data_IF_529113560976
#
_entry.id   IF_529113560976
#
_cell.length_a   1.000
_cell.length_b   1.000
_cell.length_c   1.000
_cell.angle_alpha   90.00
_cell.angle_beta   90.00
_cell.angle_gamma   90.00
#
_symmetry.space_group_name_H-M   'P 1'
#
loop_
_entity.id
_entity.type
_entity.pdbx_description
1 polymer ?
#
# COMPACT_ATOMS: atom_id res chain seq x y z
N UNK A 1 -20.98 59.54 -35.23
CA UNK A 1 -20.30 60.65 -34.95
C UNK A 1 -20.44 60.00 -33.76
N UNK A 2 -19.04 60.63 -32.90
CA UNK A 2 -18.42 61.30 -31.38
C UNK A 2 -19.21 62.70 -31.08
N UNK A 3 -19.17 63.04 -29.79
CA UNK A 3 -18.71 62.95 -28.17
C UNK A 3 -20.52 63.19 -27.31
N UNK A 4 -19.82 62.62 -26.07
CA UNK A 4 -18.95 63.30 -24.98
C UNK A 4 -19.04 62.24 -23.92
N UNK A 5 -18.26 61.88 -23.12
CA UNK A 5 -16.99 62.94 -22.52
C UNK A 5 -17.46 63.61 -21.04
N UNK A 6 -17.22 62.88 -19.65
CA UNK A 6 -16.90 63.23 -18.57
C UNK A 6 -18.15 63.48 -17.28
N UNK A 7 -17.99 64.29 -16.33
CA UNK A 7 -16.79 64.14 -15.70
C UNK A 7 -16.85 63.64 -14.51
N UNK A 8 -15.90 62.87 -13.85
CA UNK A 8 -15.23 62.88 -12.76
C UNK A 8 -16.35 63.40 -10.88
N UNK A 9 -16.16 62.31 -10.32
CA UNK A 9 -15.78 62.45 -8.66
C UNK A 9 -16.04 61.52 -7.37
N UNK A 10 -15.19 61.26 -7.18
CA UNK A 10 -14.78 60.13 -5.77
C UNK A 10 -15.22 61.55 -4.29
N UNK A 11 -15.51 61.18 -3.04
CA UNK A 11 -14.85 60.16 -2.47
C UNK A 11 -15.53 59.99 -1.19
N UNK A 12 -15.70 58.58 -0.36
CA UNK A 12 -15.61 58.93 1.13
C UNK A 12 -16.76 57.79 1.39
N UNK A 13 -15.91 56.66 1.06
CA UNK A 13 -16.27 55.14 2.21
C UNK A 13 -15.28 54.76 3.10
N UNK A 14 -13.93 55.56 2.66
CA UNK A 14 -12.52 54.96 3.30
C UNK A 14 -12.81 55.14 5.16
N UNK A 15 -13.82 53.89 5.32
CA UNK A 15 -13.34 54.24 6.99
C UNK A 15 -14.52 53.43 8.02
N UNK A 16 -15.46 52.63 6.76
CA UNK A 16 -16.18 51.41 7.50
C UNK A 16 -15.94 50.23 7.19
N UNK A 17 -15.34 50.30 6.23
CA UNK A 17 -14.32 48.78 5.99
C UNK A 17 -12.85 48.73 6.96
N UNK A 18 -12.61 49.52 7.61
CA UNK A 18 -11.87 49.28 8.14
C UNK A 18 -12.30 48.53 9.91
N UNK A 19 -13.37 48.95 10.01
CA UNK A 19 -14.20 48.59 11.00
C UNK A 19 -14.68 46.88 10.95
N UNK A 20 -14.72 46.43 9.98
CA UNK A 20 -14.67 45.00 9.90
C UNK A 20 -13.66 43.93 9.41
N UNK A 21 -12.59 44.75 9.33
CA UNK A 21 -11.38 44.04 9.17
C UNK A 21 -10.62 43.70 10.36
N UNK A 22 -10.94 44.51 11.69
CA UNK A 22 -10.93 44.64 13.11
C UNK A 22 -11.90 43.19 13.70
N UNK A 23 -13.31 42.97 12.99
CA UNK A 23 -13.95 42.24 13.82
C UNK A 23 -13.40 40.76 13.28
N UNK A 24 -12.96 40.46 12.29
CA UNK A 24 -12.40 39.42 11.37
C UNK A 24 -11.19 38.52 11.75
N UNK A 25 -10.61 39.78 11.89
CA UNK A 25 -9.31 39.50 12.54
C UNK A 25 -8.94 38.99 14.45
N UNK A 26 -10.57 38.93 15.05
CA UNK A 26 -10.11 38.78 16.33
C UNK A 26 -10.68 37.37 16.47
N UNK A 27 -11.54 36.67 15.62
CA UNK A 27 -12.31 35.44 15.17
C UNK A 27 -11.36 34.03 14.81
N UNK A 28 -10.12 34.60 14.19
CA UNK A 28 -9.60 33.91 13.99
C UNK A 28 -8.20 33.33 15.11
N UNK A 29 -8.19 34.19 15.94
CA UNK A 29 -7.19 33.81 17.20
C UNK A 29 -7.91 33.51 18.04
N UNK A 30 -8.94 32.39 18.30
CA UNK A 30 -9.22 31.36 19.43
C UNK A 30 -9.22 29.68 19.16
N UNK A 31 -8.93 28.91 18.01
CA UNK A 31 -9.02 27.44 17.83
C UNK A 31 -7.46 27.30 17.50
N UNK A 32 -6.61 27.29 17.92
CA UNK A 32 -5.35 26.74 18.43
C UNK A 32 -5.26 25.86 19.39
N UNK A 33 -5.92 24.87 19.63
CA UNK A 33 -5.88 23.45 20.58
C UNK A 33 -4.70 22.57 20.52
N UNK A 34 -3.53 23.60 20.27
CA UNK A 34 -2.40 22.82 20.41
C UNK A 34 -2.53 22.04 21.71
N UNK A 35 -2.31 20.60 21.29
CA UNK A 35 -2.23 19.52 23.11
C UNK A 35 -0.25 19.81 22.98
N UNK A 36 0.30 20.70 23.55
CA UNK A 36 1.26 20.53 24.25
C UNK A 36 1.30 19.43 25.52
N UNK A 37 1.72 18.43 24.96
CA UNK A 37 2.82 17.65 25.93
C UNK A 37 3.84 18.22 26.41
N UNK A 38 4.10 18.47 27.56
CA UNK A 38 5.59 18.63 28.40
C UNK A 38 6.43 18.02 27.48
N UNK A 39 7.56 18.32 26.88
CA UNK A 39 8.72 17.59 26.45
C UNK A 39 9.64 17.32 27.62
N UNK A 40 9.03 16.34 28.51
CA UNK A 40 9.71 16.30 29.77
C UNK A 40 11.49 15.46 29.22
N UNK A 41 11.95 16.66 28.44
CA UNK A 41 13.36 16.36 28.18
C UNK A 41 14.74 16.46 29.32
N UNK A 42 14.48 15.10 29.88
CA UNK A 42 15.45 14.56 31.14
C UNK A 42 15.39 13.64 31.05
N UNK A 43 16.18 12.61 30.28
CA UNK A 43 16.41 11.16 30.69
C UNK A 43 17.04 10.78 32.07
N UNK A 44 16.21 10.61 32.80
CA UNK A 44 17.09 10.37 34.69
C UNK A 44 17.56 9.13 34.72
N UNK A 45 18.44 8.92 34.59
CA UNK A 45 19.20 7.78 34.78
C UNK A 45 18.72 6.87 36.05
N UNK A 46 17.71 6.15 36.33
CA UNK A 46 17.42 5.89 37.81
C UNK A 46 18.55 4.67 38.46
N UNK A 47 19.41 5.05 39.54
CA UNK A 47 20.36 4.36 40.06
C UNK A 47 19.94 2.74 39.86
N UNK A 48 21.02 1.83 39.87
CA UNK A 48 20.86 0.47 40.14
C UNK A 48 20.42 -0.09 41.73
N UNK A 49 20.69 0.58 42.61
CA UNK A 49 20.13 0.90 43.96
C UNK A 49 18.91 0.53 44.09
N UNK A 50 18.12 1.04 43.37
CA UNK A 50 16.53 1.67 43.43
C UNK A 50 15.67 0.68 42.98
N UNK A 51 16.66 -0.26 42.28
CA UNK A 51 15.20 -1.55 41.55
C UNK A 51 15.69 -2.67 42.27
N UNK A 52 14.96 -3.29 42.84
CA UNK A 52 14.66 -4.48 43.61
C UNK A 52 15.36 -6.01 42.74
N UNK A 53 15.85 -6.49 43.11
CA UNK A 53 16.75 -7.70 42.28
C UNK A 53 16.55 -8.21 41.13
N UNK A 54 16.97 -8.34 39.81
CA UNK A 54 16.78 -9.06 39.08
C UNK A 54 16.50 -8.53 37.24
N UNK A 55 16.03 -7.10 37.54
CA UNK A 55 16.01 -6.96 35.59
C UNK A 55 16.92 -6.21 35.20
N UNK A 56 18.49 -6.02 35.15
CA UNK A 56 19.46 -5.71 34.60
C UNK A 56 20.99 -6.49 34.82
N UNK A 57 20.67 -8.41 34.71
CA UNK A 57 21.93 -8.98 34.43
C UNK A 57 21.68 -8.82 32.81
N UNK A 58 23.30 -8.73 32.21
CA UNK A 58 23.13 -8.32 31.17
C UNK A 58 22.60 -9.60 30.37
N UNK A 59 21.45 -9.69 29.45
CA UNK A 59 20.92 -10.37 28.50
C UNK A 59 21.66 -10.23 27.06
N UNK A 60 22.74 -10.62 26.41
CA UNK A 60 23.58 -10.56 25.28
C UNK A 60 22.93 -10.35 24.21
N UNK A 61 21.82 -9.73 24.09
CA UNK A 61 20.83 -9.09 22.92
C UNK A 61 22.04 -8.56 22.08
N UNK A 62 22.73 -8.89 21.07
CA UNK A 62 22.71 -8.38 19.72
C UNK A 62 21.73 -7.43 19.19
N UNK A 63 21.73 -6.51 18.71
CA UNK A 63 20.51 -5.64 17.76
C UNK A 63 20.54 -6.33 16.53
N UNK A 64 19.77 -7.58 16.86
CA UNK A 64 18.96 -7.77 15.42
C UNK A 64 17.95 -6.84 14.61
N UNK A 65 18.36 -6.62 13.12
CA UNK A 65 17.57 -5.34 12.71
C UNK A 65 16.09 -6.33 12.74
N UNK A 66 15.15 -5.30 12.72
CA UNK A 66 13.60 -5.83 12.69
C UNK A 66 13.18 -6.23 11.76
N UNK A 67 13.13 -7.29 11.68
CA UNK A 67 12.24 -8.31 10.60
C UNK A 67 11.21 -8.27 10.69
N UNK A 68 10.28 -7.27 9.76
CA UNK A 68 8.99 -7.46 9.42
C UNK A 68 8.56 -9.05 9.45
N UNK A 69 7.63 -9.29 10.08
CA UNK A 69 6.76 -10.67 10.01
C UNK A 69 7.39 -12.07 9.36
N UNK A 70 8.10 -12.20 10.24
CA UNK A 70 8.40 -13.48 10.38
C UNK A 70 7.09 -14.60 9.68
N UNK A 71 6.52 -14.92 8.79
CA UNK A 71 5.89 -15.84 8.40
C UNK A 71 6.72 -17.22 8.35
N UNK A 72 5.59 -17.91 9.39
CA UNK A 72 6.15 -19.38 9.80
C UNK A 72 7.15 -20.34 9.03
N UNK A 73 8.30 -20.80 9.59
CA UNK A 73 9.10 -21.24 8.74
C UNK A 73 8.28 -22.62 8.45
N UNK A 74 7.63 -22.85 6.96
CA UNK A 74 6.92 -23.72 7.06
C UNK A 74 5.77 -23.69 6.27
N UNK A 75 5.24 -22.39 5.91
CA UNK A 75 4.63 -21.90 5.65
C UNK A 75 4.81 -21.76 3.86
N UNK A 76 4.44 -22.78 3.03
CA UNK A 76 4.46 -22.52 1.62
C UNK A 76 4.07 -21.28 1.11
N UNK A 77 4.35 -20.88 -0.16
CA UNK A 77 3.95 -19.79 -1.25
C UNK A 77 2.94 -19.12 -0.67
N UNK A 78 2.30 -17.89 -0.91
CA UNK A 78 1.15 -17.32 -0.78
C UNK A 78 1.04 -16.99 -2.11
N UNK A 79 -1.10 -17.03 -1.90
CA UNK A 79 -1.20 -16.23 -2.98
C UNK A 79 -2.49 -15.61 -2.13
N UNK A 80 -3.15 -14.54 -2.93
CA UNK A 80 -3.75 -13.41 -2.41
C UNK A 80 -4.95 -13.27 -3.47
N UNK A 81 -6.38 -13.62 -2.48
CA UNK A 81 -7.78 -13.99 -3.23
C UNK A 81 -8.81 -12.41 -2.39
N UNK A 82 -9.80 -12.29 -3.39
CA UNK A 82 -10.39 -10.76 -3.19
C UNK A 82 -11.72 -11.62 -1.95
N UNK A 83 -11.66 -10.95 -1.07
CA UNK A 83 -13.26 -11.11 -0.21
C UNK A 83 -14.35 -10.92 -0.43
N UNK A 84 -15.43 -10.86 -0.05
CA UNK A 84 -17.01 -10.41 -0.80
C UNK A 84 -16.48 -8.89 -0.28
N UNK A 85 -15.79 -8.07 0.84
CA UNK A 85 -16.15 -7.05 1.26
C UNK A 85 -14.52 -6.01 0.37
N UNK A 86 -14.26 -6.68 -0.67
CA UNK A 86 -13.04 -6.15 -1.82
C UNK A 86 -11.79 -6.03 -1.02
N UNK A 87 -11.06 -6.92 0.32
CA UNK A 87 -10.22 -7.01 0.56
C UNK A 87 -9.40 -7.98 0.18
N UNK A 88 -8.28 -8.43 0.21
CA UNK A 88 -7.48 -9.07 -0.47
C UNK A 88 -6.84 -10.23 0.42
N UNK A 89 -7.23 -11.14 1.05
CA UNK A 89 -6.78 -11.87 1.87
C UNK A 89 -5.49 -13.45 1.47
N UNK A 90 -4.44 -13.86 2.13
CA UNK A 90 -3.62 -14.70 1.58
C UNK A 90 -4.20 -16.23 2.01
N UNK A 91 -3.97 -16.79 0.77
CA UNK A 91 -4.00 -18.48 0.99
C UNK A 91 -2.35 -18.96 0.63
N UNK A 92 -2.57 -19.92 1.48
CA UNK A 92 -1.50 -21.07 0.90
C UNK A 92 -1.62 -21.93 -0.02
N UNK A 93 -0.61 -21.73 -0.94
CA UNK A 93 -0.63 -22.46 -1.87
C UNK A 93 -0.49 -23.76 -1.33
N UNK A 94 -1.34 -24.48 -2.54
CA UNK A 94 -1.57 -26.19 -2.03
C UNK A 94 -0.21 -26.79 -1.59
N UNK A 95 -0.27 -28.00 -0.95
CA UNK A 95 0.40 -29.04 -0.75
C UNK A 95 0.85 -29.56 -2.18
N UNK A 96 0.14 -30.48 -2.60
CA UNK A 96 -0.24 -31.39 -3.74
C UNK A 96 0.20 -30.40 -4.68
N UNK A 97 0.14 -29.05 -4.96
CA UNK A 97 0.78 -28.52 -6.46
C UNK A 97 1.84 -27.76 -6.10
N UNK A 98 2.54 -27.67 -4.79
CA UNK A 98 3.89 -27.55 -4.14
C UNK A 98 4.85 -28.99 -4.31
N UNK A 99 4.48 -30.20 -4.20
CA UNK A 99 5.21 -31.05 -3.92
C UNK A 99 5.23 -31.95 -5.18
N UNK A 100 3.96 -31.91 -6.35
CA UNK A 100 4.53 -32.89 -7.46
C UNK A 100 4.68 -32.11 -8.57
N UNK A 101 5.68 -31.14 -8.28
CA UNK A 101 6.56 -30.14 -9.47
C UNK A 101 7.19 -29.45 -8.73
N UNK A 102 8.53 -29.77 -9.28
CA UNK A 102 9.91 -29.09 -8.81
C UNK A 102 10.17 -28.14 -9.55
N UNK A 103 8.94 -27.24 -10.09
CA UNK A 103 9.25 -25.71 -10.47
C UNK A 103 9.41 -24.68 -9.39
N UNK A 104 9.76 -23.87 -10.64
CA UNK A 104 10.11 -22.58 -9.75
C UNK A 104 9.07 -21.60 -9.42
N UNK A 105 9.16 -21.47 -7.44
CA UNK A 105 7.93 -21.00 -6.71
C UNK A 105 7.25 -19.95 -7.32
N UNK A 106 7.85 -18.69 -8.52
CA UNK A 106 7.30 -17.84 -9.11
C UNK A 106 6.28 -17.84 -10.21
N UNK A 107 6.76 -19.01 -10.38
CA UNK A 107 5.83 -20.26 -11.93
C UNK A 107 4.45 -20.38 -11.30
N UNK A 108 4.78 -20.96 -9.90
CA UNK A 108 3.60 -21.78 -9.44
C UNK A 108 2.51 -20.70 -9.02
N UNK A 109 3.40 -19.67 -8.12
CA UNK A 109 2.25 -18.38 -7.86
C UNK A 109 1.36 -17.88 -9.10
N UNK A 110 1.95 -17.62 -9.98
CA UNK A 110 1.44 -17.15 -11.24
C UNK A 110 0.67 -17.97 -11.94
N UNK A 111 0.67 -18.88 -11.80
CA UNK A 111 -0.29 -19.90 -12.36
C UNK A 111 -1.37 -20.24 -11.34
N UNK A 112 -0.91 -19.93 -10.24
CA UNK A 112 -2.63 -19.80 -9.15
C UNK A 112 -3.32 -19.29 -9.60
N UNK A 113 -2.33 -17.93 -9.55
CA UNK A 113 -3.48 -16.58 -9.57
C UNK A 113 -3.95 -17.07 -11.04
N UNK A 114 -3.56 -16.77 -11.95
CA UNK A 114 -4.18 -17.35 -14.06
C UNK A 114 -5.60 -18.51 -13.89
N UNK A 115 -5.02 -19.44 -12.65
CA UNK A 115 -6.35 -20.42 -12.25
C UNK A 115 -7.69 -19.68 -11.35
N UNK A 116 -7.45 -18.33 -10.78
CA UNK A 116 -8.17 -18.74 -9.49
C UNK A 116 -8.80 -19.12 -8.20
N UNK A 117 -9.62 -18.94 -7.89
CA UNK A 117 -10.08 -19.86 -6.18
C UNK A 117 -10.47 -21.40 -6.71
N UNK A 118 -10.15 -21.83 -5.44
CA UNK A 118 -10.75 -23.45 -5.56
C UNK A 118 -11.79 -23.35 -5.29
N UNK A 119 -12.65 -24.59 -5.59
CA UNK A 119 -14.02 -24.82 -4.98
C UNK A 119 -14.46 -23.83 -3.83
N UNK A 120 -13.11 -24.70 -2.44
CA UNK A 120 -13.48 -24.63 -1.37
C UNK A 120 -13.00 -22.99 -0.90
N UNK A 121 -12.24 -22.53 -1.37
CA UNK A 121 -12.37 -20.98 -1.58
C UNK A 121 -13.40 -20.22 -2.15
N UNK A 122 -13.96 -20.32 -3.11
CA UNK A 122 -15.14 -19.72 -3.96
C UNK A 122 -16.53 -20.64 -2.89
N UNK A 123 -16.57 -21.10 -2.21
CA UNK A 123 -17.85 -21.39 -1.14
C UNK A 123 -17.66 -20.87 0.19
N UNK A 124 -16.20 -20.32 0.84
CA UNK A 124 -15.98 -19.10 1.13
C UNK A 124 -16.37 -17.71 1.19
N UNK A 125 -16.41 -17.25 0.27
CA UNK A 125 -16.89 -15.94 -0.93
C UNK A 125 -15.53 -15.62 -1.08
N UNK A 126 -14.39 -16.49 -1.58
CA UNK A 126 -13.26 -15.73 -2.27
C UNK A 126 -13.44 -15.91 -3.82
N UNK A 127 -13.01 -14.89 -4.48
CA UNK A 127 -12.71 -14.21 -5.64
C UNK A 127 -11.02 -13.83 -6.19
N UNK A 128 -11.41 -14.18 -7.55
CA UNK A 128 -9.93 -13.09 -8.33
C UNK A 128 -10.41 -12.10 -8.72
N UNK A 129 -9.66 -10.73 -8.57
CA UNK A 129 -9.67 -9.40 -9.31
C UNK A 129 -8.83 -9.49 -10.55
N UNK A 130 -7.83 -10.55 -10.93
CA UNK A 130 -7.53 -10.52 -11.77
C UNK A 130 -8.51 -11.86 -12.76
N UNK A 131 -9.00 -11.19 -14.15
CA UNK A 131 -9.62 -11.69 -14.91
C UNK A 131 -9.39 -12.87 -15.23
N UNK A 132 -10.48 -13.86 -15.95
CA UNK A 132 -9.77 -15.51 -16.66
C UNK A 132 -9.17 -15.43 -18.25
N UNK A 133 -9.36 -14.17 -18.71
CA UNK A 133 -8.38 -13.57 -20.17
C UNK A 133 -6.93 -13.44 -19.56
N UNK A 134 -6.58 -13.37 -18.47
CA UNK A 134 -5.49 -12.29 -18.11
C UNK A 134 -4.31 -13.29 -17.77
N UNK A 135 -3.39 -13.30 -18.70
CA UNK A 135 -2.26 -14.42 -18.99
C UNK A 135 -1.35 -13.73 -18.39
N UNK A 136 -0.32 -14.34 -17.24
CA UNK A 136 0.87 -13.86 -16.55
C UNK A 136 1.98 -14.93 -16.63
N UNK A 137 3.13 -14.34 -16.44
CA UNK A 137 4.32 -15.38 -16.45
C UNK A 137 5.43 -14.34 -16.11
N UNK A 138 6.50 -15.27 -15.83
CA UNK A 138 7.79 -14.96 -15.15
C UNK A 138 8.74 -14.40 -16.34
N UNK A 139 9.15 -12.69 -16.70
CA UNK A 139 10.16 -12.65 -17.37
C UNK A 139 11.46 -12.60 -17.31
N UNK A 140 11.90 -12.39 -15.96
CA UNK A 140 13.17 -12.07 -15.06
C UNK A 140 13.03 -12.08 -13.62
N UNK A 141 13.84 -12.15 -12.58
CA UNK A 141 13.90 -11.95 -11.58
C UNK A 141 15.82 -11.60 -11.21
N UNK A 142 15.62 -10.22 -11.55
CA UNK A 142 16.94 -9.60 -10.79
C UNK A 142 17.36 -8.71 -9.84
N UNK A 143 18.18 -8.91 -8.98
CA UNK A 143 18.67 -7.87 -7.76
C UNK A 143 16.92 -7.99 -6.74
N UNK A 144 16.15 -9.24 -6.40
CA UNK A 144 15.13 -8.83 -6.25
C UNK A 144 13.44 -8.24 -6.63
N UNK A 145 14.13 -7.94 -8.07
CA UNK A 145 12.96 -7.45 -8.56
C UNK A 145 12.28 -8.27 -9.98
N UNK A 146 10.79 -9.08 -9.23
CA UNK A 146 10.29 -10.01 -10.26
C UNK A 146 10.17 -8.58 -11.79
N UNK A 147 10.30 -9.19 -12.77
CA UNK A 147 9.12 -8.41 -14.03
C UNK A 147 8.34 -9.78 -14.70
N UNK A 148 7.33 -9.10 -14.43
CA UNK A 148 6.12 -9.99 -14.89
C UNK A 148 5.20 -9.33 -15.97
N UNK A 149 4.85 -10.21 -17.20
CA UNK A 149 4.73 -10.30 -18.33
C UNK A 149 2.98 -10.41 -18.06
N UNK A 150 1.93 -9.38 -18.54
CA UNK A 150 1.10 -9.25 -18.17
C UNK A 150 -0.06 -8.77 -19.54
N UNK A 151 -0.72 -9.79 -20.17
CA UNK A 151 -1.75 -9.72 -21.13
C UNK A 151 -2.97 -9.39 -20.44
N UNK A 152 -4.00 -8.82 -21.46
CA UNK A 152 -5.02 -8.54 -21.08
C UNK A 152 -5.58 -7.51 -20.11
N UNK A 153 -4.76 -7.31 -18.67
CA UNK A 153 -4.84 -6.91 -17.50
C UNK A 153 -5.26 -5.24 -17.93
N UNK A 154 -6.38 -4.94 -17.42
CA UNK A 154 -6.82 -3.76 -17.30
C UNK A 154 -7.79 -3.18 -18.62
N UNK A 155 -7.46 -4.12 -20.07
CA UNK A 155 -8.79 -3.95 -20.88
C UNK A 155 -9.98 -3.97 -20.83
N UNK A 156 -10.53 -4.66 -19.99
CA UNK A 156 -11.76 -5.01 -19.83
C UNK A 156 -12.45 -5.26 -18.26
N UNK A 157 -11.51 -4.33 -17.18
CA UNK A 157 -11.79 -4.12 -15.89
C UNK A 157 -12.13 -3.61 -15.49
N UNK A 158 -13.18 -2.62 -15.19
CA UNK A 158 -13.63 -1.14 -14.21
C UNK A 158 -12.64 -1.04 -13.96
N UNK A 159 -12.60 0.38 -13.67
CA UNK A 159 -11.24 1.23 -13.36
C UNK A 159 -11.14 1.05 -11.70
N UNK A 160 -12.25 0.83 -11.06
CA UNK A 160 -12.20 0.72 -9.76
C UNK A 160 -11.57 -0.89 -9.24
N UNK A 161 -11.82 -1.87 -10.01
CA UNK A 161 -11.23 -2.96 -10.30
C UNK A 161 -9.58 -3.07 -10.41
N UNK A 162 -9.03 -2.34 -11.53
CA UNK A 162 -7.90 -2.35 -11.47
C UNK A 162 -6.81 -2.29 -10.60
N UNK A 163 -6.77 -1.75 -9.18
CA UNK A 163 -6.04 -1.58 -8.39
C UNK A 163 -5.87 -3.15 -7.34
N UNK A 164 -7.24 -3.14 -7.39
CA UNK A 164 -7.72 -4.84 -6.96
C UNK A 164 -7.06 -5.84 -7.42
N UNK A 165 -6.92 -5.93 -9.00
CA UNK A 165 -6.03 -7.29 -9.49
C UNK A 165 -4.67 -6.59 -9.90
N UNK A 166 -4.14 -5.57 -9.76
CA UNK A 166 -2.92 -5.45 -10.00
C UNK A 166 -2.21 -5.52 -8.25
N UNK A 167 -2.68 -5.23 -7.18
CA UNK A 167 -2.73 -5.78 -5.82
C UNK A 167 -2.23 -7.00 -5.79
N UNK A 168 -3.20 -7.40 -5.95
CA UNK A 168 -3.52 -9.06 -6.37
C UNK A 168 -2.35 -10.08 -6.23
N UNK A 169 -1.89 -9.49 -7.89
CA UNK A 169 -0.55 -10.08 -8.52
C UNK A 169 0.81 -9.68 -7.26
N UNK A 170 0.88 -8.13 -6.94
CA UNK A 170 1.90 -7.79 -6.43
C UNK A 170 2.32 -8.22 -5.15
N UNK A 171 0.97 -8.85 -4.34
CA UNK A 171 1.30 -8.83 -2.86
C UNK A 171 1.54 -10.31 -3.39
N UNK A 172 1.10 -11.68 -4.38
CA UNK A 172 1.40 -12.85 -4.33
C UNK A 172 2.65 -13.23 -5.16
N UNK A 173 2.88 -11.77 -5.44
CA UNK A 173 4.63 -12.56 -6.47
C UNK A 173 5.68 -11.90 -5.28
N UNK A 174 5.23 -10.77 -4.67
CA UNK A 174 6.32 -10.50 -3.46
C UNK A 174 6.01 -11.54 -2.31
N UNK A 175 5.33 -12.01 -2.33
CA UNK A 175 5.19 -13.27 -1.48
C UNK A 175 5.99 -14.13 -1.24
N UNK A 176 6.80 -14.83 -2.48
CA UNK A 176 7.88 -15.28 -2.78
C UNK A 176 8.73 -15.08 -2.52
N UNK A 177 10.10 -15.64 -1.36
CA UNK A 177 11.05 -15.98 -1.36
C UNK A 177 12.23 -15.09 -1.99
N UNK A 178 12.97 -14.59 -1.65
CA UNK A 178 13.64 -13.93 -2.82
C UNK A 178 13.15 -12.99 -3.72
N UNK A 179 12.13 -12.14 -3.86
CA UNK A 179 11.33 -10.97 -4.53
C UNK A 179 11.04 -10.10 -2.95
N UNK A 180 11.37 -9.07 -3.53
CA UNK A 180 11.43 -7.86 -2.98
C UNK A 180 10.21 -6.65 -3.63
N UNK A 181 10.24 -6.68 -5.26
CA UNK A 181 9.71 -5.31 -5.63
C UNK A 181 9.18 -6.35 -7.30
N UNK A 182 7.85 -5.96 -7.66
CA UNK A 182 6.98 -6.34 -8.87
C UNK A 182 7.46 -5.35 -9.96
N UNK A 183 7.89 -5.26 -10.91
CA UNK A 183 7.86 -4.29 -11.93
C UNK A 183 6.49 -5.35 -13.39
N UNK A 184 5.13 -4.51 -13.57
CA UNK A 184 4.49 -4.90 -14.75
C UNK A 184 4.67 -4.54 -15.75
N UNK A 185 4.86 -5.49 -16.83
CA UNK A 185 5.80 -5.20 -18.56
C UNK A 185 4.34 -6.08 -19.60
N UNK A 186 4.08 -5.23 -20.06
CA UNK A 186 3.47 -5.68 -21.34
C UNK A 186 4.37 -5.56 -22.75
N UNK A 187 4.64 -5.98 -23.58
CA UNK A 187 5.26 -6.18 -24.97
C UNK A 187 6.68 -5.78 -24.90
N UNK A 188 7.48 -5.96 -23.06
CA UNK A 188 8.86 -5.34 -22.86
C UNK A 188 8.54 -4.56 -22.29
N UNK A 189 7.94 -3.18 -22.71
CA UNK A 189 7.49 -2.07 -21.65
C UNK A 189 6.78 -2.17 -20.58
N UNK A 190 7.11 -1.08 -19.79
CA UNK A 190 7.16 -1.18 -18.48
C UNK A 190 5.17 -0.35 -18.60
N UNK A 191 4.54 -1.23 -17.66
CA UNK A 191 3.04 -0.78 -17.61
C UNK A 191 2.93 -0.12 -16.36
N UNK A 192 2.15 1.57 -16.95
CA UNK A 192 1.67 2.40 -15.43
C UNK A 192 0.87 1.91 -15.33
N UNK A 193 -0.11 1.13 -14.04
CA UNK A 193 -0.45 1.14 -13.08
C UNK A 193 -0.82 1.89 -12.06
N UNK A 194 -2.47 1.65 -11.26
CA UNK A 194 -3.13 2.59 -10.47
C UNK A 194 -2.32 1.78 -9.50
N UNK A 195 -1.71 2.90 -8.09
CA UNK A 195 -1.92 2.64 -6.77
C UNK A 195 -3.11 2.81 -5.78
N UNK A 196 -3.10 2.20 -4.47
CA UNK A 196 -4.84 2.10 -3.78
C UNK A 196 -5.26 3.65 -3.73
N UNK A 197 -4.12 4.39 -3.79
CA UNK A 197 -4.67 6.04 -3.19
C UNK A 197 -5.13 6.63 -4.94
N UNK A 198 -5.05 6.01 -5.67
CA UNK A 198 -5.20 6.69 -7.60
C UNK A 198 -4.48 7.21 -8.35
N UNK A 199 -3.41 6.95 -7.57
CA UNK A 199 -2.06 7.73 -8.07
C UNK A 199 -2.05 6.51 -9.11
N UNK A 200 -1.08 7.25 -10.24
CA UNK A 200 -0.50 5.82 -10.89
C UNK A 200 1.37 6.12 -10.92
N UNK A 201 1.56 4.49 -10.77
CA UNK A 201 2.98 4.46 -10.85
C UNK A 201 3.77 3.24 -12.06
N UNK A 202 4.84 3.79 -12.43
CA UNK A 202 5.76 2.82 -13.44
C UNK A 202 6.91 2.46 -12.58
N UNK A 203 7.07 2.97 -11.40
CA UNK A 203 8.15 1.92 -10.56
C UNK A 203 7.61 0.89 -10.02
N UNK A 204 9.06 -0.10 -10.07
CA UNK A 204 8.54 -1.24 -9.42
C UNK A 204 7.94 -1.20 -7.98
N UNK A 205 6.90 -2.45 -7.79
CA UNK A 205 5.79 -2.06 -6.82
C UNK A 205 6.37 -2.67 -5.56
N UNK A 206 5.90 -2.49 -4.86
CA UNK A 206 6.43 -3.64 -2.93
C UNK A 206 4.64 -3.99 -2.96
N UNK A 207 4.63 -4.76 -1.95
CA UNK A 207 3.82 -5.23 -1.29
C UNK A 207 3.53 -4.15 -0.16
N UNK A 208 4.16 -3.52 0.31
CA UNK A 208 4.11 -2.35 1.34
C UNK A 208 2.68 -1.10 0.37
N UNK A 209 2.99 -0.88 -0.77
CA UNK A 209 1.95 0.10 -1.69
C UNK A 209 0.68 -0.57 -1.97
N UNK A 210 0.25 -1.85 -1.71
CA UNK A 210 -0.59 -2.96 -1.98
C UNK A 210 -1.55 -2.90 -0.03
N UNK A 211 -0.26 -2.70 0.62
CA UNK A 211 -0.52 -3.27 1.96
C UNK A 211 -2.54 -2.70 2.51
N UNK A 212 -2.71 -1.75 1.83
CA UNK A 212 -4.26 -0.81 2.21
C UNK A 212 -5.62 -1.50 1.64
N UNK A 213 -5.07 -2.55 0.57
CA UNK A 213 -6.45 -3.68 0.35
C UNK A 213 -5.86 -4.91 1.19
N UNK A 214 -5.07 -5.28 1.99
CA UNK A 214 -4.80 -6.66 3.07
C UNK A 214 -6.36 -5.99 3.67
N UNK A 215 -6.85 -7.53 3.99
CA UNK A 215 -8.14 -7.69 5.11
C UNK A 215 -7.54 -7.29 6.40
N UNK A 216 -8.41 -6.27 7.11
CA UNK A 216 -8.07 -6.02 8.23
C UNK A 216 -8.65 -6.90 9.74
N UNK A 217 -7.23 -7.17 10.18
CA UNK A 217 -7.53 -8.28 11.05
C UNK A 217 -8.06 -7.60 12.58
#
# INVERSE_FOLDING_TARGET
MRPKLGPLAEPRALGVRAAVLAAVCSLVLASVSACSTPAGDEVRVVAPSEVPHGLLDPATSSPEPAVTGTAPLGAGPLVYFLTVDAALVAVPLGGEESAGEGGDPLTLVLRRLTRGPEEGERARGLASAVGPDVTLGVESLQDGTARIVVGELGLNLAADRLPLAVGQIVLSVAAVPGVQSVQLVRAGEVLEVPLPSGERSSEPLTAADYAPLLESR
#
